data_IF_301653088822
#
_entry.id   IF_301653088822
#
_cell.length_a   1.000
_cell.length_b   1.000
_cell.length_c   1.000
_cell.angle_alpha   90.00
_cell.angle_beta   90.00
_cell.angle_gamma   90.00
#
_symmetry.space_group_name_H-M   'P 1'
#
loop_
_entity.id
_entity.type
_entity.pdbx_description
1 polymer ?
#
# COMPACT_ATOMS: atom_id res chain seq x y z
N UNK A 1 8.76 -31.37 -2.76
CA UNK A 1 8.97 -30.28 -2.19
C UNK A 1 10.71 -30.17 -1.50
N UNK A 2 11.32 -31.16 -0.92
CA UNK A 2 12.81 -31.04 -0.51
C UNK A 2 13.62 -30.50 -1.51
N UNK A 3 13.02 -31.15 -2.78
CA UNK A 3 14.47 -30.79 -3.31
C UNK A 3 14.84 -29.27 -4.37
N UNK A 4 13.29 -28.74 -4.76
CA UNK A 4 12.93 -27.35 -4.96
C UNK A 4 13.20 -26.52 -3.50
N UNK A 5 12.85 -26.84 -2.03
CA UNK A 5 13.74 -25.68 -0.70
C UNK A 5 14.98 -26.07 -0.98
N UNK A 6 15.47 -26.90 -1.29
CA UNK A 6 17.24 -27.04 -1.09
C UNK A 6 18.26 -26.09 -2.72
N UNK A 7 17.59 -26.56 -3.82
CA UNK A 7 18.06 -25.48 -4.97
C UNK A 7 17.71 -23.90 -4.39
N UNK A 8 16.47 -23.57 -3.79
CA UNK A 8 16.37 -22.05 -3.43
C UNK A 8 17.41 -21.71 -2.72
N UNK A 9 17.78 -22.42 -1.23
CA UNK A 9 18.67 -22.44 -0.43
C UNK A 9 19.94 -21.79 -1.13
N UNK A 10 20.67 -22.99 -1.90
CA UNK A 10 21.65 -22.63 -2.80
C UNK A 10 21.61 -21.43 -3.51
N UNK A 11 20.69 -21.14 -4.87
CA UNK A 11 20.27 -20.02 -5.45
C UNK A 11 20.49 -18.62 -4.48
N UNK A 12 20.16 -18.86 -3.39
CA UNK A 12 20.09 -17.76 -2.32
C UNK A 12 21.47 -17.47 -1.76
N UNK A 13 22.09 -18.35 -1.19
CA UNK A 13 23.64 -18.97 -1.16
C UNK A 13 24.51 -17.68 -2.29
N UNK A 14 24.27 -18.46 -2.95
CA UNK A 14 25.08 -17.68 -4.17
C UNK A 14 24.76 -16.20 -4.44
N UNK A 15 23.94 -15.66 -3.92
CA UNK A 15 23.49 -14.20 -4.38
C UNK A 15 23.97 -13.61 -3.26
N UNK A 16 23.91 -14.45 -1.84
CA UNK A 16 24.58 -13.58 -0.48
C UNK A 16 25.78 -13.24 -0.67
N UNK A 17 25.94 -11.78 0.06
CA UNK A 17 27.42 -11.06 0.29
C UNK A 17 27.47 -11.16 2.06
N UNK A 18 28.48 -10.75 2.03
CA UNK A 18 28.62 -9.80 3.16
C UNK A 18 28.51 -8.32 3.58
N UNK A 19 27.45 -7.63 3.98
CA UNK A 19 27.15 -6.34 4.01
C UNK A 19 28.41 -5.90 5.24
N UNK A 20 28.35 -4.83 5.40
CA UNK A 20 28.95 -3.71 6.67
C UNK A 20 27.85 -3.32 7.44
N UNK A 21 28.28 -3.46 8.75
CA UNK A 21 27.75 -3.21 9.82
C UNK A 21 27.15 -1.64 9.37
N UNK A 22 26.04 -1.45 9.96
CA UNK A 22 24.89 -0.33 9.69
C UNK A 22 25.50 0.74 10.33
N UNK A 23 25.74 2.09 9.61
CA UNK A 23 26.09 3.53 10.81
C UNK A 23 24.81 4.64 10.01
N UNK A 24 24.36 5.13 10.61
CA UNK A 24 23.46 6.27 10.50
C UNK A 24 24.41 7.81 9.89
N UNK A 25 25.23 7.67 10.74
CA UNK A 25 26.16 8.83 10.78
C UNK A 25 26.91 8.94 9.30
N UNK A 26 27.13 8.14 8.20
CA UNK A 26 27.22 7.52 7.18
C UNK A 26 26.68 7.39 5.91
N UNK A 27 25.19 7.52 6.54
CA UNK A 27 24.51 6.98 5.19
C UNK A 27 23.73 8.09 4.35
N UNK A 28 24.07 8.77 3.25
CA UNK A 28 24.00 9.64 2.58
C UNK A 28 23.04 9.33 1.42
N UNK A 29 23.07 7.82 0.97
CA UNK A 29 22.43 7.31 -0.44
C UNK A 29 22.04 6.18 -0.15
N UNK A 30 20.58 6.42 -0.10
CA UNK A 30 19.30 5.26 0.15
C UNK A 30 18.56 4.98 -0.93
N UNK A 31 18.20 3.67 -1.45
CA UNK A 31 17.52 3.20 -2.27
C UNK A 31 16.67 2.35 -1.46
N UNK A 32 15.06 2.43 -1.94
CA UNK A 32 13.97 2.03 -1.46
C UNK A 32 13.38 0.88 -2.77
N UNK A 33 13.52 -0.15 -2.48
CA UNK A 33 13.08 -1.35 -3.71
C UNK A 33 11.73 -1.45 -3.25
N UNK A 34 10.57 -0.89 -4.02
CA UNK A 34 9.19 -1.57 -3.75
C UNK A 34 8.48 -0.85 -5.04
N UNK A 35 8.74 -2.39 -6.41
CA UNK A 35 8.32 -2.50 -7.48
C UNK A 35 6.76 -3.60 -7.17
N UNK A 36 6.04 -3.35 -6.00
CA UNK A 36 4.80 -4.37 -6.15
C UNK A 36 3.38 -3.66 -5.93
N UNK A 37 2.52 -4.13 -4.96
CA UNK A 37 1.52 -3.44 -5.12
C UNK A 37 1.32 -1.70 -4.35
N UNK A 38 -0.13 -1.35 -4.50
CA UNK A 38 0.16 0.09 -4.54
C UNK A 38 0.03 0.41 -2.49
N UNK A 39 -0.55 -0.94 -2.24
CA UNK A 39 -1.00 -0.62 -0.67
C UNK A 39 0.50 -1.20 0.30
N UNK A 40 1.79 -1.82 -0.24
CA UNK A 40 2.81 -1.98 0.06
C UNK A 40 3.41 -0.39 -0.49
N UNK A 41 3.50 0.33 -1.26
CA UNK A 41 3.76 1.83 -1.64
C UNK A 41 3.33 2.59 -0.96
N UNK A 42 2.10 2.72 -0.21
CA UNK A 42 1.53 2.99 0.94
C UNK A 42 2.28 2.94 2.30
N UNK A 43 2.51 1.81 1.88
CA UNK A 43 3.11 1.41 3.73
C UNK A 43 4.35 2.13 3.81
N UNK A 44 5.37 2.20 3.18
CA UNK A 44 6.62 2.90 3.28
C UNK A 44 6.38 3.99 3.96
N UNK A 45 5.52 4.81 3.91
CA UNK A 45 6.22 5.77 4.05
C UNK A 45 6.96 6.51 5.20
N UNK A 46 6.20 5.68 6.55
CA UNK A 46 7.32 5.97 7.63
C UNK A 46 8.89 5.56 7.49
N UNK A 47 9.53 4.66 6.63
CA UNK A 47 10.89 4.93 5.79
C UNK A 47 11.06 6.58 5.42
N UNK A 48 10.29 6.91 4.64
CA UNK A 48 10.50 8.07 3.48
C UNK A 48 10.72 9.27 4.74
N UNK A 49 9.43 9.17 5.50
CA UNK A 49 9.77 10.67 6.73
C UNK A 49 10.58 9.98 7.51
N UNK A 50 10.89 9.02 8.18
CA UNK A 50 12.39 9.06 8.82
C UNK A 50 13.58 9.39 8.22
N UNK A 51 13.83 9.34 6.61
CA UNK A 51 14.98 9.71 5.92
C UNK A 51 14.81 11.00 5.83
N UNK A 52 13.62 11.47 5.33
CA UNK A 52 13.30 12.94 5.12
C UNK A 52 13.60 13.87 6.54
N UNK A 53 13.30 13.18 7.83
CA UNK A 53 13.79 14.30 9.01
C UNK A 53 15.37 14.06 9.82
N UNK A 54 15.87 12.76 8.68
CA UNK A 54 17.38 12.49 9.21
C UNK A 54 18.01 13.34 8.03
N UNK A 55 17.68 13.90 6.93
CA UNK A 55 18.17 14.81 5.97
C UNK A 55 19.08 13.67 4.80
N UNK A 56 19.23 12.86 4.67
CA UNK A 56 19.66 11.95 3.74
C UNK A 56 19.60 12.72 2.64
N UNK A 57 20.82 12.98 1.80
CA UNK A 57 21.04 13.99 1.25
C UNK A 57 20.45 13.38 -0.65
N UNK A 58 20.11 11.90 -0.57
CA UNK A 58 19.60 11.32 -1.79
C UNK A 58 18.82 10.09 -1.36
N UNK A 59 17.72 10.00 -1.91
CA UNK A 59 17.11 8.46 -1.59
C UNK A 59 16.53 8.26 -3.25
N UNK A 60 16.45 6.77 -3.73
CA UNK A 60 16.06 6.59 -4.83
C UNK A 60 15.08 5.53 -4.28
N UNK A 61 14.05 5.89 -5.31
CA UNK A 61 12.34 4.59 -5.21
C UNK A 61 12.90 3.97 -6.59
N UNK A 62 12.91 2.79 -6.22
CA UNK A 62 12.63 1.49 -7.06
C UNK A 62 11.03 1.39 -7.45
N UNK A 63 10.14 1.53 -8.56
CA UNK A 63 8.90 1.09 -8.31
C UNK A 63 8.35 0.73 -9.15
N UNK A 64 7.04 0.01 -9.31
CA UNK A 64 6.19 0.10 -10.60
C UNK A 64 5.88 0.53 -11.22
N UNK A 65 5.00 0.58 -12.35
CA UNK A 65 4.49 1.48 -13.09
C UNK A 65 3.36 2.46 -12.57
N UNK A 66 2.89 1.31 -11.85
CA UNK A 66 1.34 1.79 -10.74
C UNK A 66 1.37 2.45 -9.55
N UNK A 67 2.85 1.88 -9.35
CA UNK A 67 2.87 2.42 -7.62
C UNK A 67 3.50 4.08 -8.27
N UNK A 68 4.21 4.29 -9.46
CA UNK A 68 4.52 5.48 -9.62
C UNK A 68 3.70 6.90 -8.83
N UNK A 69 1.99 6.25 -9.01
CA UNK A 69 1.49 7.29 -8.83
C UNK A 69 1.19 7.78 -7.21
N UNK A 70 1.68 6.64 -6.28
CA UNK A 70 1.66 7.16 -5.47
C UNK A 70 3.08 8.14 -4.74
N UNK A 71 3.69 8.44 -5.93
CA UNK A 71 5.24 9.07 -5.46
C UNK A 71 5.06 9.99 -6.41
N UNK A 72 4.37 10.43 -7.35
CA UNK A 72 4.52 11.37 -7.99
C UNK A 72 4.56 13.11 -7.72
N UNK A 73 3.42 12.85 -6.36
CA UNK A 73 3.12 14.25 -5.48
C UNK A 73 4.01 14.11 -4.39
N UNK A 74 5.17 13.23 -4.22
CA UNK A 74 5.89 13.40 -2.83
C UNK A 74 6.71 14.87 -3.17
N UNK A 75 6.58 15.60 -2.29
CA UNK A 75 7.19 16.89 -2.31
C UNK A 75 8.71 16.53 -1.11
N UNK A 76 9.55 16.77 -1.15
CA UNK A 76 10.54 16.63 -0.12
C UNK A 76 11.32 18.41 -0.18
N UNK A 77 11.64 18.82 1.00
CA UNK A 77 11.83 20.17 1.57
C UNK A 77 13.44 19.92 0.74
N UNK A 78 14.45 18.97 1.55
CA UNK A 78 16.19 19.34 1.73
C UNK A 78 16.92 18.04 1.03
N UNK A 79 15.86 16.89 1.12
CA UNK A 79 16.57 15.56 -0.31
C UNK A 79 16.04 15.64 -1.13
N UNK A 80 17.00 15.09 -2.48
CA UNK A 80 17.24 14.61 -3.65
C UNK A 80 16.00 13.22 -3.60
N UNK A 81 15.15 13.32 -4.49
CA UNK A 81 14.34 11.66 -4.77
C UNK A 81 14.63 11.95 -6.28
N UNK A 82 15.02 10.70 -6.79
CA UNK A 82 14.59 10.21 -7.70
C UNK A 82 13.45 9.19 -8.08
N UNK A 83 13.10 8.93 -8.65
CA UNK A 83 11.87 7.60 -8.91
C UNK A 83 12.57 6.94 -10.39
N UNK A 84 12.49 5.59 -10.36
CA UNK A 84 13.08 4.63 -11.35
C UNK A 84 11.96 3.83 -10.99
N UNK A 85 11.58 3.95 -12.32
CA UNK A 85 10.40 2.48 -12.54
C UNK A 85 10.76 1.22 -13.64
N UNK A 86 10.36 0.35 -12.98
CA UNK A 86 10.56 -1.32 -13.72
C UNK A 86 9.18 -2.24 -13.81
N UNK A 87 9.02 -2.94 -14.57
CA UNK A 87 8.10 -3.55 -14.24
C UNK A 87 7.51 -4.56 -12.80
N UNK A 88 6.47 -5.14 -12.19
CA UNK A 88 6.37 -5.47 -11.34
C UNK A 88 6.82 -6.28 -11.30
N UNK A 89 7.85 -6.96 -9.94
CA UNK A 89 8.74 -7.93 -9.60
C UNK A 89 8.26 -8.81 -9.76
N UNK A 90 7.14 -9.61 -9.68
CA UNK A 90 6.83 -10.80 -10.54
C UNK A 90 6.64 -11.23 -11.60
N UNK A 91 6.62 -10.20 -12.80
CA UNK A 91 6.78 -9.95 -13.89
C UNK A 91 7.66 -9.48 -14.69
N UNK A 92 8.46 -9.22 -14.04
CA UNK A 92 10.27 -8.77 -14.58
C UNK A 92 11.02 -9.51 -14.94
N UNK A 93 12.05 -9.78 -16.05
CA UNK A 93 12.60 -10.84 -16.26
C UNK A 93 14.19 -9.96 -15.31
N UNK A 94 14.93 -11.34 -15.17
CA UNK A 94 16.20 -11.32 -14.33
C UNK A 94 17.18 -10.75 -15.32
N UNK A 95 16.83 -10.21 -16.78
CA UNK A 95 17.89 -9.38 -17.17
C UNK A 95 17.37 -7.92 -17.00
N UNK A 96 15.81 -7.40 -16.89
CA UNK A 96 15.63 -6.30 -16.68
C UNK A 96 16.31 -6.08 -15.09
N UNK A 97 16.16 -6.45 -14.13
CA UNK A 97 16.27 -6.65 -12.70
C UNK A 97 18.06 -6.39 -12.79
N UNK A 98 18.41 -7.31 -13.41
CA UNK A 98 20.15 -7.51 -13.15
C UNK A 98 21.13 -5.94 -14.07
N UNK A 99 20.43 -5.48 -14.83
CA UNK A 99 20.40 -3.85 -15.89
C UNK A 99 20.15 -3.01 -15.01
N UNK A 100 19.01 -3.55 -14.62
CA UNK A 100 18.31 -2.03 -13.56
C UNK A 100 19.22 -1.45 -11.97
N UNK A 101 20.11 -3.01 -11.67
CA UNK A 101 20.76 -3.17 -10.58
C UNK A 101 21.88 -2.26 -11.07
N UNK A 102 22.49 -2.70 -12.31
CA UNK A 102 23.66 -1.95 -12.37
C UNK A 102 24.00 -0.92 -13.04
N UNK A 103 22.56 -0.13 -13.60
CA UNK A 103 22.70 0.86 -13.97
C UNK A 103 22.55 2.13 -12.46
N UNK A 104 21.74 1.96 -12.18
CA UNK A 104 21.76 2.63 -10.28
C UNK A 104 23.01 2.70 -9.63
N UNK A 105 23.79 1.53 -10.03
CA UNK A 105 24.97 1.84 -9.01
C UNK A 105 26.26 2.07 -10.34
N UNK A 106 25.98 2.39 -11.30
CA UNK A 106 26.74 3.22 -12.66
C UNK A 106 26.76 5.27 -12.49
N UNK A 107 24.95 5.16 -12.36
CA UNK A 107 24.39 6.43 -12.65
C UNK A 107 24.81 7.28 -11.63
N UNK A 108 24.32 6.84 -9.90
CA UNK A 108 24.33 7.04 -8.89
C UNK A 108 25.45 6.73 -7.79
N UNK A 109 26.59 5.54 -7.84
CA UNK A 109 27.07 4.93 -6.96
C UNK A 109 26.66 3.62 -6.04
N UNK A 110 27.38 3.54 -5.52
CA UNK A 110 27.10 2.42 -4.64
C UNK A 110 26.04 3.16 -3.29
N UNK A 111 24.68 2.17 -3.11
CA UNK A 111 24.31 3.18 -2.03
C UNK A 111 24.54 2.48 -0.24
N UNK A 112 24.68 3.80 0.72
CA UNK A 112 24.63 3.17 1.79
C UNK A 112 23.75 2.32 2.30
N UNK A 113 23.00 2.56 1.82
CA UNK A 113 21.64 1.70 2.86
C UNK A 113 20.65 0.78 1.27
N UNK A 114 19.98 -0.27 0.94
CA UNK A 114 19.08 -0.95 0.31
C UNK A 114 18.04 -0.76 1.74
N UNK A 115 16.69 -0.52 1.48
CA UNK A 115 15.75 -0.64 1.59
C UNK A 115 14.38 -1.87 0.70
N UNK A 116 14.50 -2.65 1.04
CA UNK A 116 13.99 -4.07 0.34
C UNK A 116 12.61 -3.91 1.24
N UNK A 117 11.75 -3.72 0.00
CA UNK A 117 10.25 -3.22 1.03
C UNK A 117 9.34 -4.43 0.08
N UNK A 118 9.60 -5.15 -0.67
CA UNK A 118 9.07 -6.48 -1.17
C UNK A 118 8.81 -7.38 0.16
N UNK A 119 7.96 -7.38 0.12
CA UNK A 119 7.34 -8.27 1.26
C UNK A 119 7.22 -10.15 1.17
N UNK A 120 7.88 -10.11 0.08
CA UNK A 120 8.08 -11.63 -0.72
C UNK A 120 9.83 -12.13 -0.43
N UNK A 121 9.61 -13.27 0.25
CA UNK A 121 11.06 -13.87 0.12
C UNK A 121 11.28 -14.94 -1.11
N UNK A 122 11.83 -13.86 -1.94
CA UNK A 122 11.89 -14.64 -3.31
C UNK A 122 13.27 -14.10 -4.48
N UNK A 123 13.58 -15.09 -5.73
CA UNK A 123 15.43 -15.19 -6.06
C UNK A 123 15.36 -13.74 -6.48
N UNK A 124 13.77 -12.89 -7.46
CA UNK A 124 14.47 -11.39 -8.64
C UNK A 124 15.24 -10.13 -7.36
N UNK A 125 14.07 -10.54 -6.16
CA UNK A 125 14.93 -9.40 -5.36
C UNK A 125 16.26 -9.99 -5.00
N UNK A 126 16.51 -11.32 -4.23
CA UNK A 126 18.19 -11.59 -3.82
C UNK A 126 18.66 -10.70 -5.07
N UNK A 127 18.47 -11.07 -6.73
CA UNK A 127 19.15 -10.85 -7.71
C UNK A 127 19.90 -9.28 -7.93
N UNK A 128 18.52 -8.55 -7.54
CA UNK A 128 18.54 -7.40 -7.08
C UNK A 128 19.48 -6.57 -6.05
N UNK A 129 19.35 -7.15 -5.27
CA UNK A 129 20.23 -6.69 -3.96
C UNK A 129 21.71 -7.41 -3.80
N UNK A 130 22.12 -8.11 -4.87
CA UNK A 130 22.90 -8.73 -4.96
C UNK A 130 24.04 -8.30 -6.19
N UNK A 131 23.09 -7.38 -7.27
CA UNK A 131 23.43 -6.51 -8.56
C UNK A 131 24.10 -5.22 -7.72
N UNK A 132 23.17 -4.28 -7.04
CA UNK A 132 23.11 -3.43 -6.52
C UNK A 132 23.85 -3.62 -5.30
N UNK A 133 24.27 -4.09 -4.62
CA UNK A 133 25.97 -4.62 -3.68
C UNK A 133 25.39 -3.44 -2.67
N UNK A 134 24.62 -2.65 -2.46
CA UNK A 134 24.59 -2.28 -1.04
C UNK A 134 25.21 -2.23 0.08
N UNK A 135 25.75 -1.13 0.61
CA UNK A 135 26.72 -1.17 1.98
C UNK A 135 26.27 -2.01 3.07
N UNK A 136 24.65 -1.78 3.24
CA UNK A 136 23.78 -2.47 3.85
C UNK A 136 22.43 -2.33 3.29
N UNK A 137 21.66 -3.57 3.89
CA UNK A 137 20.00 -3.45 3.34
C UNK A 137 19.24 -4.13 4.57
N UNK A 138 18.18 -3.44 4.24
CA UNK A 138 16.93 -3.41 5.66
C UNK A 138 15.94 -4.43 4.59
N UNK A 139 15.50 -5.46 5.73
CA UNK A 139 14.19 -6.29 5.33
C UNK A 139 13.24 -6.35 6.74
N UNK A 140 11.93 -6.87 6.40
CA UNK A 140 11.00 -7.28 7.59
C UNK A 140 10.96 -8.44 7.35
N UNK A 141 11.04 -9.30 6.38
CA UNK A 141 10.60 -10.64 6.07
C UNK A 141 11.17 -11.86 6.78
N UNK A 142 12.08 -11.33 7.26
CA UNK A 142 12.77 -12.62 8.42
C UNK A 142 13.59 -13.68 7.82
N UNK A 143 14.51 -13.03 6.44
CA UNK A 143 15.35 -13.30 5.87
C UNK A 143 16.62 -13.53 6.56
N UNK A 144 17.57 -14.81 6.93
CA UNK A 144 18.70 -14.77 7.70
C UNK A 144 19.85 -14.83 6.66
N UNK A 145 20.10 -13.74 5.91
CA UNK A 145 21.54 -13.75 5.32
C UNK A 145 22.57 -12.87 5.32
N UNK A 146 23.39 -12.71 4.69
CA UNK A 146 24.76 -12.24 5.64
C UNK A 146 24.56 -10.41 4.97
N UNK A 147 23.91 -10.39 3.32
CA UNK A 147 23.48 -9.07 3.23
C UNK A 147 22.81 -8.27 4.10
N UNK A 148 22.02 -8.55 4.60
CA UNK A 148 20.94 -7.92 5.69
C UNK A 148 21.62 -7.93 7.47
N UNK A 149 21.43 -6.62 7.67
CA UNK A 149 21.45 -6.00 8.68
C UNK A 149 21.30 -7.35 10.16
N UNK A 150 21.91 -7.08 10.76
CA UNK A 150 21.25 -7.98 11.81
C UNK A 150 19.60 -7.47 12.50
N UNK A 151 19.79 -5.51 12.54
CA UNK A 151 18.93 -4.91 13.44
C UNK A 151 17.38 -5.16 12.73
N UNK A 152 17.31 -6.45 11.65
CA UNK A 152 16.33 -6.36 10.65
C UNK A 152 15.60 -7.56 11.14
N UNK A 153 16.33 -8.39 12.63
CA UNK A 153 15.47 -9.32 13.52
C UNK A 153 14.40 -9.04 14.02
N UNK A 154 14.68 -8.13 14.82
CA UNK A 154 13.47 -7.61 15.72
C UNK A 154 11.79 -7.16 14.91
N UNK A 155 12.37 -6.39 14.19
CA UNK A 155 11.21 -5.95 12.94
C UNK A 155 10.55 -6.95 12.58
N UNK A 156 11.51 -8.26 12.18
CA UNK A 156 10.82 -9.45 11.48
C UNK A 156 10.37 -10.37 11.98
N UNK A 157 10.77 -9.62 13.66
CA UNK A 157 9.69 -10.49 14.68
C UNK A 157 8.55 -9.96 14.83
N UNK A 158 8.43 -8.12 14.61
CA UNK A 158 7.13 -7.89 15.10
C UNK A 158 6.24 -8.21 13.93
N UNK A 159 6.95 -8.12 12.32
CA UNK A 159 5.93 -8.64 11.85
C UNK A 159 5.46 -9.97 11.69
N UNK A 160 6.14 -10.95 11.88
CA UNK A 160 5.72 -12.60 11.46
C UNK A 160 5.22 -13.22 13.00
N UNK A 161 5.55 -12.60 13.95
CA UNK A 161 5.16 -12.91 15.38
C UNK A 161 3.77 -11.91 15.83
N UNK A 162 3.93 -10.77 15.91
CA UNK A 162 2.63 -10.05 16.37
C UNK A 162 1.93 -9.59 15.06
N UNK A 163 2.32 -9.81 14.19
CA UNK A 163 1.18 -9.11 13.19
C UNK A 163 0.60 -8.03 12.84
N UNK A 164 2.33 -7.15 13.51
CA UNK A 164 1.56 -6.03 12.98
C UNK A 164 1.37 -4.82 12.42
N UNK A 165 0.57 -4.49 12.24
CA UNK A 165 0.60 -3.50 10.69
C UNK A 165 1.62 -3.08 10.08
N UNK A 166 1.79 -3.12 8.65
CA UNK A 166 2.90 -2.38 7.82
C UNK A 166 3.51 -1.83 7.99
N UNK A 167 2.82 -0.45 8.34
CA UNK A 167 3.57 0.95 8.34
C UNK A 167 3.85 0.78 9.74
N UNK A 168 3.68 0.24 10.90
CA UNK A 168 4.10 0.34 12.32
C UNK A 168 5.45 -1.10 12.55
N UNK A 169 5.58 -1.81 11.29
CA UNK A 169 6.92 -2.92 11.73
C UNK A 169 8.24 -1.73 10.74
N UNK A 170 7.55 -1.04 9.70
CA UNK A 170 8.49 0.28 8.89
C UNK A 170 9.16 0.87 10.33
N UNK A 171 8.53 1.61 10.77
CA UNK A 171 8.65 2.73 11.52
C UNK A 171 9.26 2.17 12.97
N UNK A 172 8.94 0.95 13.35
CA UNK A 172 9.89 0.51 14.70
C UNK A 172 11.29 -0.14 13.67
N UNK A 173 11.29 -0.79 12.42
CA UNK A 173 12.85 -0.69 11.53
C UNK A 173 13.71 0.49 11.87
N UNK A 174 12.88 1.59 11.41
CA UNK A 174 13.53 2.44 11.57
C UNK A 174 14.31 3.58 12.93
N UNK A 175 13.00 3.25 13.63
CA UNK A 175 13.87 3.55 14.82
C UNK A 175 14.54 2.82 15.55
N UNK A 176 14.68 1.38 14.96
CA UNK A 176 15.90 0.55 15.88
C UNK A 176 17.32 0.72 14.85
N UNK A 177 17.49 0.90 13.92
CA UNK A 177 18.02 1.72 12.80
C UNK A 177 18.91 2.77 13.63
N UNK A 178 18.21 4.24 14.59
CA UNK A 178 18.61 5.29 15.17
C UNK A 178 18.19 6.39 14.12
N UNK A 179 17.11 6.12 13.47
CA UNK A 179 16.45 7.11 12.69
C UNK A 179 15.25 7.66 13.54
N UNK A 180 15.05 9.09 12.92
CA UNK A 180 13.75 9.53 13.89
C UNK A 180 12.85 9.24 14.11
N UNK A 181 12.13 9.33 15.18
CA UNK A 181 11.17 8.53 15.30
C UNK A 181 9.83 9.11 14.17
N UNK A 182 9.22 8.28 13.69
CA UNK A 182 8.27 8.84 12.84
C UNK A 182 6.56 8.13 13.23
N UNK A 183 5.49 8.91 12.64
CA UNK A 183 3.98 7.90 12.69
C UNK A 183 4.04 7.08 11.91
N UNK A 184 3.81 5.81 12.59
CA UNK A 184 3.13 4.35 11.72
C UNK A 184 1.88 4.79 10.69
N UNK A 185 1.70 5.41 9.82
CA UNK A 185 0.63 5.76 9.08
C UNK A 185 1.04 5.32 7.58
N UNK A 186 -0.10 4.89 6.99
CA UNK A 186 -0.04 5.07 5.12
C UNK A 186 0.06 6.28 5.38
N UNK A 187 0.34 6.76 3.94
CA UNK A 187 0.51 7.81 3.08
C UNK A 187 0.42 7.63 1.69
N UNK A 188 -0.74 8.79 0.81
CA UNK A 188 -0.36 9.27 -0.46
C UNK A 188 -0.85 10.69 -0.98
N UNK A 189 0.22 11.27 -1.08
CA UNK A 189 0.04 12.45 -1.42
C UNK A 189 -0.64 12.79 -2.93
N UNK A 190 -1.66 13.67 -2.85
CA UNK A 190 -2.20 14.42 -3.71
C UNK A 190 -2.19 15.86 -4.23
N UNK A 191 -1.83 15.94 -5.49
CA UNK A 191 -2.19 17.33 -6.19
C UNK A 191 -3.11 18.17 -5.90
N UNK A 192 -3.30 19.33 -5.87
CA UNK A 192 -4.24 19.92 -5.70
C UNK A 192 -5.30 20.01 -7.18
N UNK A 193 -4.15 19.61 -7.89
CA UNK A 193 -5.44 19.79 -9.27
C UNK A 193 -6.30 19.07 -9.77
N UNK A 194 -5.73 17.37 -8.82
CA UNK A 194 -6.32 15.91 -8.87
C UNK A 194 -7.70 16.30 -7.82
N UNK A 195 -7.47 17.29 -6.78
CA UNK A 195 -8.51 17.14 -5.44
C UNK A 195 -9.41 18.08 -6.28
N UNK A 196 -9.22 19.65 -6.96
CA UNK A 196 -9.74 20.32 -7.83
C UNK A 196 -10.75 19.59 -8.34
N UNK A 197 -10.13 18.76 -9.27
CA UNK A 197 -11.02 18.00 -10.72
C UNK A 197 -12.17 17.31 -9.74
N UNK A 198 -11.90 16.18 -9.27
CA UNK A 198 -12.79 15.83 -8.22
C UNK A 198 -13.73 16.65 -7.20
N UNK A 199 -13.45 17.28 -6.56
CA UNK A 199 -14.23 18.26 -5.99
C UNK A 199 -15.40 18.79 -6.76
N UNK A 200 -14.95 19.57 -8.05
CA UNK A 200 -16.18 20.14 -8.60
C UNK A 200 -17.01 19.48 -9.50
N UNK A 201 -16.59 17.87 -9.84
CA UNK A 201 -17.67 17.32 -9.89
C UNK A 201 -18.81 16.66 -8.98
N UNK A 202 -17.98 16.66 -7.87
CA UNK A 202 -18.79 15.73 -6.50
C UNK A 202 -19.50 16.79 -5.84
N UNK A 203 -19.20 18.63 -5.97
CA UNK A 203 -19.64 19.75 -5.39
C UNK A 203 -21.37 19.65 -5.23
N UNK A 204 -22.32 19.22 -5.96
CA UNK A 204 -23.62 18.97 -5.44
C UNK A 204 -23.86 18.13 -4.96
N UNK A 205 -23.40 16.90 -4.66
CA UNK A 205 -23.73 16.22 -3.58
C UNK A 205 -23.46 16.30 -2.11
N UNK A 206 -22.44 17.56 -2.01
CA UNK A 206 -21.91 17.25 -0.45
C UNK A 206 -21.42 16.65 0.22
N UNK A 207 -21.66 16.12 1.64
CA UNK A 207 -21.44 14.58 1.94
C UNK A 207 -21.92 13.25 1.36
N UNK A 208 -20.57 12.40 1.15
CA UNK A 208 -20.78 10.60 0.81
C UNK A 208 -20.55 9.91 1.03
N UNK A 209 -21.10 8.87 0.88
CA UNK A 209 -20.45 7.28 1.25
C UNK A 209 -19.53 7.01 -0.05
N UNK A 210 -18.59 6.58 -0.04
CA UNK A 210 -17.71 6.10 -0.88
C UNK A 210 -17.83 4.80 -0.44
N UNK A 211 -18.30 3.48 -1.91
CA UNK A 211 -18.86 2.55 -1.63
C UNK A 211 -17.35 1.67 -2.74
N UNK A 212 -16.66 1.07 -2.60
CA UNK A 212 -15.80 0.21 -3.62
C UNK A 212 -15.86 -0.87 -3.81
N UNK A 213 -15.97 -1.46 -4.93
CA UNK A 213 -16.88 -3.18 -5.22
C UNK A 213 -15.66 -4.11 -5.50
N UNK A 214 -14.66 -3.16 -5.25
CA UNK A 214 -13.51 -4.31 -6.08
C UNK A 214 -12.34 -4.57 -5.19
N UNK A 215 -11.79 -6.06 -5.10
CA UNK A 215 -10.60 -5.90 -4.83
C UNK A 215 -9.47 -6.11 -5.75
N UNK A 216 -8.68 -6.46 -5.03
CA UNK A 216 -7.12 -7.12 -5.82
C UNK A 216 -7.48 -8.91 -6.64
N UNK A 217 -8.59 -9.65 -5.93
CA UNK A 217 -8.71 -10.89 -6.35
C UNK A 217 -10.60 -11.31 -7.08
N UNK A 218 -10.96 -12.23 -7.18
CA UNK A 218 -12.46 -12.12 -7.60
C UNK A 218 -13.22 -12.59 -6.24
N UNK A 219 -12.37 -13.29 -5.36
CA UNK A 219 -13.13 -13.68 -3.77
C UNK A 219 -13.08 -12.42 -2.52
N UNK A 220 -12.37 -11.36 -3.12
CA UNK A 220 -12.50 -10.01 -2.80
C UNK A 220 -13.05 -8.37 -3.61
N UNK A 221 -14.02 -9.04 -4.51
CA UNK A 221 -14.53 -8.59 -5.48
C UNK A 221 -16.25 -8.92 -5.39
N UNK A 222 -16.99 -7.67 -4.88
CA UNK A 222 -18.18 -7.83 -4.79
C UNK A 222 -19.25 -8.08 -6.04
N UNK A 223 -19.93 -9.27 -6.43
CA UNK A 223 -21.11 -9.58 -7.67
C UNK A 223 -22.16 -8.68 -7.75
N UNK A 224 -22.74 -8.19 -8.34
CA UNK A 224 -23.60 -7.25 -8.65
C UNK A 224 -24.18 -7.62 -7.93
N UNK A 225 -24.93 -8.17 -7.81
CA UNK A 225 -26.02 -8.77 -6.49
C UNK A 225 -26.18 -8.56 -5.06
N UNK A 226 -24.59 -8.38 -4.50
CA UNK A 226 -24.54 -7.95 -3.59
C UNK A 226 -24.15 -6.95 -3.28
N UNK A 227 -23.35 -6.16 -4.26
CA UNK A 227 -23.38 -4.47 -4.38
C UNK A 227 -24.97 -4.22 -4.66
N UNK A 228 -25.93 -4.55 -5.02
CA UNK A 228 -27.05 -3.98 -4.67
C UNK A 228 -27.83 -4.22 -3.75
N UNK A 229 -27.69 -5.30 -3.06
CA UNK A 229 -28.41 -5.75 -1.34
C UNK A 229 -27.37 -4.27 -0.79
N UNK A 230 -26.12 -4.65 -0.72
CA UNK A 230 -25.21 -3.40 0.30
C UNK A 230 -26.07 -1.51 -0.49
N UNK A 231 -26.15 -1.22 -1.47
CA UNK A 231 -26.29 0.20 -1.75
C UNK A 231 -28.22 -0.01 -0.72
N UNK A 232 -28.85 -0.73 -0.86
CA UNK A 232 -29.94 -1.01 -0.96
C UNK A 232 -30.10 -0.68 0.84
N UNK A 233 -29.31 -1.35 1.60
CA UNK A 233 -29.06 -1.82 2.78
C UNK A 233 -28.28 -0.15 3.02
N UNK A 234 -27.77 0.32 2.70
CA UNK A 234 -27.09 1.74 3.24
C UNK A 234 -27.79 2.53 3.34
N UNK A 235 -29.14 2.64 2.14
CA UNK A 235 -30.35 3.43 1.68
C UNK A 235 -31.44 3.32 2.55
N UNK A 236 -31.52 2.57 3.24
CA UNK A 236 -32.56 1.97 4.56
C UNK A 236 -31.79 2.23 5.84
N UNK A 237 -30.58 2.83 5.96
CA UNK A 237 -29.95 3.66 7.17
C UNK A 237 -29.88 4.88 7.09
N UNK A 238 -29.26 5.61 5.99
CA UNK A 238 -29.30 6.93 5.64
C UNK A 238 -29.65 7.59 4.51
N UNK A 239 -30.05 8.98 3.96
CA UNK A 239 -29.69 9.34 2.99
C UNK A 239 -28.60 9.96 1.82
N UNK A 240 -27.35 9.80 3.11
CA UNK A 240 -26.29 10.31 2.49
C UNK A 240 -25.93 9.51 0.79
N UNK A 241 -25.68 10.61 -0.21
CA UNK A 241 -25.38 9.91 -1.56
C UNK A 241 -23.90 8.71 -1.40
N UNK A 242 -24.64 8.03 -2.38
CA UNK A 242 -23.17 7.04 -2.82
C UNK A 242 -22.41 7.22 -3.88
N UNK A 243 -21.22 7.10 -3.66
CA UNK A 243 -20.53 7.53 -4.71
C UNK A 243 -19.63 5.94 -4.88
N UNK A 244 -19.83 5.11 -5.84
CA UNK A 244 -19.47 3.85 -6.80
C UNK A 244 -17.63 4.53 -7.02
N UNK A 245 -17.14 4.05 -6.15
CA UNK A 245 -15.40 3.49 -6.49
C UNK A 245 -15.58 2.41 -7.38
N UNK A 246 -14.45 2.60 -8.26
CA UNK A 246 -14.19 1.41 -9.02
C UNK A 246 -13.17 2.02 -9.79
N UNK A 247 -12.26 0.78 -10.12
CA UNK A 247 -10.98 0.21 -11.37
C UNK A 247 -11.79 0.38 -12.65
N UNK A 248 -10.74 0.17 -13.33
CA UNK A 248 -10.92 0.13 -15.42
C UNK A 248 -11.75 -1.52 -15.48
N UNK A 249 -12.04 -2.48 -14.61
CA UNK A 249 -12.71 -3.42 -14.75
C UNK A 249 -14.05 -3.65 -14.36
N UNK A 250 -14.13 -2.50 -13.20
CA UNK A 250 -15.44 -2.33 -12.61
C UNK A 250 -16.37 -1.09 -13.10
N UNK A 251 -16.06 -0.44 -14.73
CA UNK A 251 -16.57 0.00 -15.33
C UNK A 251 -18.43 -0.12 -15.53
N UNK A 252 -18.19 -0.90 -15.96
CA UNK A 252 -19.56 -1.53 -16.69
C UNK A 252 -20.59 -1.94 -14.86
N UNK A 253 -20.33 -2.45 -14.12
CA UNK A 253 -21.24 -3.23 -12.67
C UNK A 253 -21.26 -1.65 -12.40
N UNK A 254 -20.18 -0.67 -12.49
CA UNK A 254 -20.85 0.91 -11.74
C UNK A 254 -21.56 2.02 -12.13
N UNK A 255 -21.27 1.81 -14.06
CA UNK A 255 -23.04 1.99 -14.53
C UNK A 255 -23.96 1.98 -14.07
N UNK A 256 -23.47 0.43 -14.38
CA UNK A 256 -25.53 -0.40 -14.20
C UNK A 256 -26.33 -0.10 -12.62
N UNK A 257 -25.21 0.07 -11.60
CA UNK A 257 -25.72 0.89 -10.43
C UNK A 257 -26.32 2.26 -10.42
N UNK A 258 -25.72 2.91 -11.09
CA UNK A 258 -25.94 4.31 -11.47
C UNK A 258 -27.01 4.75 -11.75
N UNK A 259 -27.32 3.43 -13.03
CA UNK A 259 -28.45 3.63 -13.71
C UNK A 259 -29.65 2.79 -12.86
N UNK A 260 -29.67 1.96 -12.58
CA UNK A 260 -30.48 1.39 -11.69
C UNK A 260 -30.95 1.73 -9.85
N UNK A 261 -30.47 2.57 -9.41
CA UNK A 261 -30.43 3.22 -7.96
C UNK A 261 -30.36 4.68 -8.20
N UNK A 262 -31.36 5.49 -7.20
CA UNK A 262 -31.75 7.14 -6.88
C UNK A 262 -30.57 6.94 -5.83
N UNK A 263 -29.98 8.54 -6.25
CA UNK A 263 -28.94 8.63 -4.89
C UNK A 263 -27.39 7.78 -5.17
N UNK A 264 -27.06 7.16 -6.40
CA UNK A 264 -25.88 6.09 -6.59
C UNK A 264 -25.16 7.13 -7.57
N UNK A 265 -24.28 7.70 -7.51
CA UNK A 265 -23.41 8.47 -8.32
C UNK A 265 -21.82 7.74 -8.80
N UNK A 266 -20.98 7.96 -9.44
CA UNK A 266 -19.60 7.13 -9.98
C UNK A 266 -19.16 8.41 -10.68
N UNK A 267 -17.89 8.75 -10.40
CA UNK A 267 -16.58 10.05 -11.33
C UNK A 267 -16.88 9.86 -13.02
N UNK A 268 -17.39 10.71 -13.73
CA UNK A 268 -17.56 10.46 -15.12
C UNK A 268 -16.26 10.35 -15.66
N UNK A 269 -15.12 10.93 -14.83
CA UNK A 269 -13.97 10.75 -15.26
C UNK A 269 -12.94 9.57 -15.43
N UNK A 270 -12.25 9.26 -15.81
CA UNK A 270 -11.45 7.62 -16.57
C UNK A 270 -10.84 7.67 -14.84
N UNK A 271 -11.10 6.42 -14.42
CA UNK A 271 -10.71 5.93 -13.05
C UNK A 271 -9.17 6.00 -13.04
N UNK A 272 -8.89 6.67 -11.90
CA UNK A 272 -6.93 6.60 -11.42
C UNK A 272 -6.86 6.14 -10.39
N UNK A 273 -5.47 5.79 -9.60
CA UNK A 273 -5.63 5.63 -7.95
C UNK A 273 -5.62 6.65 -7.51
N UNK A 274 -5.36 8.15 -7.97
CA UNK A 274 -5.26 9.66 -7.76
C UNK A 274 -6.71 10.04 -7.74
N UNK A 275 -7.54 9.69 -8.49
CA UNK A 275 -9.04 9.85 -8.47
C UNK A 275 -9.64 8.96 -7.47
N UNK A 276 -9.30 8.10 -7.35
CA UNK A 276 -9.92 7.41 -6.27
C UNK A 276 -9.48 7.72 -4.74
N UNK A 277 -8.13 8.16 -4.50
CA UNK A 277 -7.83 8.72 -2.91
C UNK A 277 -8.64 10.30 -2.93
N UNK A 278 -8.96 10.96 -4.17
CA UNK A 278 -9.59 12.49 -3.83
C UNK A 278 -10.75 12.28 -3.59
N UNK A 279 -11.78 10.86 -4.08
CA UNK A 279 -13.26 10.46 -3.63
C UNK A 279 -12.94 10.10 -2.10
N UNK A 280 -11.84 8.98 -1.68
CA UNK A 280 -11.55 8.44 -0.33
C UNK A 280 -11.12 9.74 0.40
N UNK A 281 -10.67 10.76 0.17
CA UNK A 281 -10.15 11.91 1.54
C UNK A 281 -11.45 12.51 1.91
N UNK A 282 -12.03 12.75 1.15
CA UNK A 282 -13.26 13.86 0.93
C UNK A 282 -14.92 13.18 1.41
N UNK A 283 -14.52 11.88 1.30
CA UNK A 283 -16.14 10.87 1.79
C UNK A 283 -16.05 11.08 3.12
N UNK A 284 -17.29 10.88 3.61
CA UNK A 284 -18.29 11.30 4.80
C UNK A 284 -17.75 9.78 5.29
N UNK A 285 -17.61 8.69 4.55
CA UNK A 285 -17.50 7.36 5.33
C UNK A 285 -17.13 6.35 3.82
N UNK A 286 -16.03 5.58 4.13
CA UNK A 286 -15.66 4.56 3.01
C UNK A 286 -16.27 2.89 3.72
N UNK A 287 -16.74 2.45 2.84
CA UNK A 287 -17.16 1.19 2.51
C UNK A 287 -16.04 0.35 1.79
N UNK A 288 -15.55 -0.56 2.03
CA UNK A 288 -14.21 -0.91 1.31
C UNK A 288 -14.03 -2.80 2.07
N UNK A 289 -13.83 -3.66 0.78
CA UNK A 289 -13.05 -4.76 0.74
C UNK A 289 -11.48 -4.35 1.32
N UNK A 290 -10.49 -5.52 1.65
CA UNK A 290 -9.32 -5.27 2.09
C UNK A 290 -8.08 -5.03 0.69
N UNK A 291 -8.34 -3.85 0.26
CA UNK A 291 -7.43 -3.08 -0.95
C UNK A 291 -7.00 -2.25 -0.60
N UNK A 292 -6.18 -1.32 -1.48
CA UNK A 292 -5.73 -0.05 -1.68
C UNK A 292 -6.51 1.02 -1.12
N UNK A 293 -7.69 1.16 -1.43
CA UNK A 293 -8.76 1.56 -0.98
C UNK A 293 -8.76 1.89 0.49
N UNK A 294 -8.83 0.54 1.18
CA UNK A 294 -8.53 0.69 2.78
C UNK A 294 -7.62 1.51 3.09
N UNK A 295 -6.15 0.74 2.13
CA UNK A 295 -5.47 2.06 2.57
C UNK A 295 -5.35 3.29 2.75
N UNK A 296 -6.02 3.83 1.70
CA UNK A 296 -6.14 5.63 1.39
C UNK A 296 -6.89 5.94 2.71
N UNK A 297 -8.32 5.05 3.04
CA UNK A 297 -9.30 5.72 3.94
C UNK A 297 -8.26 5.65 5.19
N UNK A 298 -7.43 4.82 5.50
CA UNK A 298 -6.41 4.62 6.40
C UNK A 298 -5.61 6.41 6.07
N UNK A 299 -4.61 6.31 5.19
CA UNK A 299 -3.88 7.67 4.81
C UNK A 299 -4.69 8.81 5.49
N UNK A 300 -6.00 9.25 5.29
CA UNK A 300 -6.97 10.30 5.19
C UNK A 300 -7.39 10.35 6.65
N UNK A 301 -7.18 9.35 7.41
CA UNK A 301 -7.82 9.10 8.55
C UNK A 301 -9.78 9.32 8.01
N UNK A 302 -10.10 8.76 7.03
CA UNK A 302 -11.74 8.41 6.71
C UNK A 302 -11.95 8.02 7.06
N UNK A 303 -13.81 7.77 7.88
CA UNK A 303 -14.26 6.65 8.65
C UNK A 303 -14.21 5.93 7.90
N UNK A 304 -14.56 4.25 7.66
CA UNK A 304 -14.00 2.96 7.29
C UNK A 304 -15.02 2.25 7.71
N UNK A 305 -16.07 1.63 7.11
CA UNK A 305 -16.38 -0.14 6.87
C UNK A 305 -15.47 -1.17 6.07
N UNK A 306 -14.63 -1.50 7.24
CA UNK A 306 -13.63 -3.03 6.60
C UNK A 306 -14.10 -4.07 6.52
N UNK A 307 -14.40 -4.65 5.01
CA UNK A 307 -14.70 -5.63 4.61
C UNK A 307 -13.58 -6.94 4.58
N UNK A 308 -13.39 -7.45 5.35
CA UNK A 308 -12.42 -8.46 4.98
C UNK A 308 -13.01 -10.16 4.77
N UNK A 309 -12.36 -10.52 4.15
CA UNK A 309 -12.46 -12.01 3.66
C UNK A 309 -11.72 -13.23 5.13
N UNK A 310 -10.88 -12.92 5.61
CA UNK A 310 -10.13 -13.40 6.83
C UNK A 310 -9.67 -12.36 8.26
N UNK A 311 -10.04 -12.45 8.92
CA UNK A 311 -9.76 -11.29 10.14
C UNK A 311 -8.31 -11.68 10.59
N UNK A 312 -7.42 -12.54 9.82
CA UNK A 312 -6.12 -12.76 9.70
C UNK A 312 -5.23 -11.69 9.31
N UNK A 313 -5.75 -10.73 8.55
CA UNK A 313 -5.08 -9.68 8.30
C UNK A 313 -4.04 -8.85 8.71
N UNK A 314 -2.56 -8.73 8.18
CA UNK A 314 -1.43 -7.74 8.02
C UNK A 314 -1.98 -5.87 8.05
N UNK A 315 -2.68 -5.86 7.29
CA UNK A 315 -3.73 -4.40 6.63
C UNK A 315 -4.81 -4.29 6.98
N UNK A 316 -5.16 -3.73 8.86
CA UNK A 316 -6.19 -3.72 9.28
C UNK A 316 -6.52 -2.14 8.84
N UNK A 317 -7.55 -1.58 9.15
CA UNK A 317 -7.86 -0.47 8.92
C UNK A 317 -7.52 0.78 10.12
N UNK A 318 -6.64 1.29 9.92
CA UNK A 318 -5.68 2.45 10.35
C UNK A 318 -6.38 4.30 10.75
N UNK A 319 -7.98 4.31 10.39
CA UNK A 319 -8.38 5.27 11.11
C UNK A 319 -8.75 5.48 12.22
N UNK A 320 -9.46 6.39 12.75
CA UNK A 320 -9.66 6.49 14.11
C UNK A 320 -11.27 6.15 14.39
N UNK A 321 -11.82 6.84 13.27
CA UNK A 321 -13.36 5.52 13.11
C UNK A 321 -13.41 4.71 12.38
N UNK A 322 -13.53 3.32 12.68
CA UNK A 322 -13.15 2.01 12.09
C UNK A 322 -14.20 1.20 12.14
N UNK A 323 -15.29 0.28 11.97
CA UNK A 323 -15.57 -1.26 11.81
C UNK A 323 -15.09 -1.97 10.68
N UNK A 324 -15.00 -3.14 11.31
CA UNK A 324 -14.63 -4.55 10.17
C UNK A 324 -15.92 -5.73 10.83
N UNK A 325 -15.86 -5.78 9.19
CA UNK A 325 -17.03 -6.78 9.18
C UNK A 325 -16.56 -7.74 8.15
N UNK A 326 -15.70 -9.52 9.02
CA UNK A 326 -15.33 -10.59 8.95
C UNK A 326 -16.51 -11.59 8.04
N UNK A 327 -16.31 -11.82 7.28
CA UNK A 327 -17.24 -12.51 6.14
C UNK A 327 -16.42 -13.91 5.98
N UNK A 328 -15.41 -14.32 5.71
CA UNK A 328 -14.61 -16.19 5.64
C UNK A 328 -14.37 -15.95 4.51
N UNK A 329 -14.39 -16.93 3.19
CA UNK A 329 -13.85 -17.39 2.48
C UNK A 329 -13.77 -16.63 0.93
N UNK A 330 -14.81 -15.93 1.09
CA UNK A 330 -15.50 -14.76 -0.21
C UNK A 330 -16.36 -13.66 0.57
N UNK A 331 -16.21 -12.70 0.15
CA UNK A 331 -16.81 -11.26 0.33
C UNK A 331 -18.25 -11.32 -0.21
N UNK A 332 -18.87 -11.92 -0.90
CA UNK A 332 -20.04 -12.14 -1.38
C UNK A 332 -21.06 -13.24 -0.06
N UNK A 333 -20.39 -13.60 1.11
CA UNK A 333 -20.95 -13.53 2.13
C UNK A 333 -21.29 -13.02 2.62
N UNK A 334 -20.90 -11.91 2.94
CA UNK A 334 -21.63 -10.76 3.65
C UNK A 334 -22.80 -10.86 4.60
N UNK A 335 -23.35 -11.15 5.51
CA UNK A 335 -24.08 -10.44 6.17
C UNK A 335 -24.65 -9.24 6.47
N UNK A 336 -25.50 -9.23 5.80
CA UNK A 336 -26.22 -7.54 5.72
C UNK A 336 -26.73 -7.32 7.11
N UNK A 337 -27.24 -7.63 7.90
CA UNK A 337 -27.62 -7.47 9.65
C UNK A 337 -25.59 -7.10 10.46
N UNK A 338 -24.89 -7.46 9.99
CA UNK A 338 -23.59 -7.29 10.53
C UNK A 338 -23.06 -6.14 10.07
N UNK A 339 -23.26 -6.19 8.38
CA UNK A 339 -22.52 -4.95 8.07
C UNK A 339 -23.32 -4.26 8.37
N UNK A 340 -24.83 -3.70 8.76
CA UNK A 340 -25.76 -2.32 9.01
C UNK A 340 -25.34 -1.95 10.27
N UNK A 341 -25.17 -2.82 11.22
CA UNK A 341 -24.93 -2.75 12.47
C UNK A 341 -22.91 -2.00 12.25
N UNK A 342 -22.05 -2.41 11.30
CA UNK A 342 -20.94 -1.77 11.55
C UNK A 342 -20.92 -0.59 10.63
N UNK A 343 -22.24 0.05 9.98
CA UNK A 343 -22.48 1.06 9.21
C UNK A 343 -23.22 1.98 10.52
N UNK A 344 -24.15 1.56 11.11
CA UNK A 344 -24.79 2.52 12.07
C UNK A 344 -23.22 2.73 13.29
N UNK A 345 -22.67 1.63 13.55
CA UNK A 345 -21.43 1.93 14.68
C UNK A 345 -20.83 2.87 14.14
N UNK A 346 -19.84 3.14 12.91
CA UNK A 346 -19.59 4.24 12.30
C UNK A 346 -20.22 5.62 12.12
N UNK A 347 -21.26 5.57 12.02
CA UNK A 347 -22.24 6.89 11.69
C UNK A 347 -22.35 7.01 12.90
N UNK A 348 -22.39 6.68 14.13
CA UNK A 348 -23.21 7.15 15.80
C UNK A 348 -21.84 7.75 15.72
N UNK A 349 -20.27 7.89 15.88
CA UNK A 349 -18.81 7.93 15.76
C UNK A 349 -18.30 9.38 15.60
N UNK A 350 -19.35 9.95 14.13
CA UNK A 350 -18.54 10.95 13.56
C UNK A 350 -19.26 12.34 13.47
#
# INVERSE_FOLDING_TARGET
MFLASLLRRIAFSYYDYKAYNFNIEKTDFVVIHIPDQIGDAMAIFPVIRALELHKIKHFLIVTSTINLEVFNALKLEKTKLTLVTMTMQDHATLKEIKDLAKNITQQYGTPDLCIEAMRKKNLKTMIFISQLKAKTNFQVVGLIMKCYSPLCKNASRMDQNLRAPVPMTWAFMMREAGFPAVRPIYELPLSEDVLDEVREEMRSLGSYIALNLEGSSQERTFSLSIAENLIAKIQSETDIPIVIVHGPKGEDKARVLVDCYNNVYRLSLSPSIKRSAAIIKDAYIAITPDTSILHMASAYNTPVVAIYADYKTRWPAMADVSESVVVGQKIDNISLDEFAKALKSVLARI
#
